data_IF_277010551696
#
_entry.id   IF_277010551696
#
_cell.length_a   1.000
_cell.length_b   1.000
_cell.length_c   1.000
_cell.angle_alpha   90.00
_cell.angle_beta   90.00
_cell.angle_gamma   90.00
#
_symmetry.space_group_name_H-M   'P 1'
#
loop_
_entity.id
_entity.type
_entity.pdbx_description
1 polymer ?
#
# COMPACT_ATOMS: atom_id res chain seq x y z
N UNK A 1 6.18 22.76 13.43
CA UNK A 1 5.72 21.00 12.41
C UNK A 1 7.09 21.06 12.00
N UNK A 2 6.99 19.18 11.73
CA UNK A 2 8.14 18.52 11.38
C UNK A 2 8.06 17.83 10.69
N UNK A 3 8.95 17.24 9.44
CA UNK A 3 8.79 16.74 8.20
C UNK A 3 9.15 15.09 8.13
N UNK A 4 9.05 14.15 8.40
CA UNK A 4 9.88 12.78 8.71
C UNK A 4 9.76 12.42 6.88
N UNK A 5 10.83 11.77 6.30
CA UNK A 5 11.01 11.33 5.12
C UNK A 5 11.86 10.20 5.62
N UNK A 6 11.69 8.86 4.97
CA UNK A 6 12.44 7.55 5.14
C UNK A 6 12.26 6.59 4.29
N UNK A 7 13.90 6.23 3.96
CA UNK A 7 14.37 5.63 2.69
C UNK A 7 13.24 4.24 2.50
N UNK A 8 13.06 4.17 1.07
CA UNK A 8 12.25 2.90 0.66
C UNK A 8 10.63 3.29 1.04
N UNK A 9 10.50 4.65 1.56
CA UNK A 9 8.97 4.84 2.10
C UNK A 9 8.18 5.50 0.69
N UNK A 10 7.37 5.33 0.22
CA UNK A 10 6.57 6.51 -0.53
C UNK A 10 5.80 6.93 0.32
N UNK A 11 6.28 8.65 0.32
CA UNK A 11 5.33 9.94 1.23
C UNK A 11 6.22 10.29 2.22
N UNK A 12 6.21 11.58 2.96
CA UNK A 12 6.55 12.04 3.63
C UNK A 12 5.51 12.12 4.84
N UNK A 13 5.78 12.45 5.91
CA UNK A 13 5.31 12.69 7.18
C UNK A 13 5.26 13.88 7.76
N UNK A 14 4.09 14.81 8.11
CA UNK A 14 4.16 15.81 8.52
C UNK A 14 3.47 15.50 9.61
N UNK A 15 4.29 16.03 10.81
CA UNK A 15 3.41 16.07 12.49
C UNK A 15 3.90 17.25 13.24
N UNK A 16 3.74 17.55 14.05
CA UNK A 16 3.10 18.53 15.31
C UNK A 16 3.46 17.94 16.64
N UNK A 17 3.94 16.88 16.64
CA UNK A 17 4.34 16.70 17.85
C UNK A 17 2.91 15.84 18.91
N UNK A 18 2.04 15.67 17.91
CA UNK A 18 0.79 14.97 18.46
C UNK A 18 -0.16 13.92 17.59
N UNK A 19 0.04 15.24 16.53
CA UNK A 19 -0.88 14.43 15.38
C UNK A 19 0.44 14.72 13.92
N UNK A 20 -0.31 13.37 12.89
CA UNK A 20 0.19 13.77 11.82
C UNK A 20 -0.44 13.24 10.47
N UNK A 21 -0.01 13.91 9.91
CA UNK A 21 -0.75 13.51 8.19
C UNK A 21 0.28 13.40 7.33
N UNK A 22 -0.27 12.02 6.31
CA UNK A 22 0.96 11.57 4.67
C UNK A 22 0.66 12.78 4.22
N UNK A 23 1.68 12.92 3.45
CA UNK A 23 1.72 13.98 2.01
C UNK A 23 2.71 13.12 1.06
N UNK A 24 2.26 12.76 -0.31
CA UNK A 24 2.56 12.00 -1.02
C UNK A 24 3.18 13.55 -2.26
N UNK A 25 3.13 14.21 -2.34
CA UNK A 25 3.57 15.22 -3.44
C UNK A 25 4.19 16.35 -2.49
N UNK A 26 5.62 16.62 -3.50
CA UNK A 26 6.23 17.43 -2.70
C UNK A 26 6.22 18.74 -2.90
N UNK A 27 4.87 19.42 -3.94
CA UNK A 27 3.98 20.84 -3.80
C UNK A 27 3.83 20.99 -2.65
N UNK A 28 2.85 19.29 -2.17
CA UNK A 28 1.62 20.17 -1.48
C UNK A 28 2.66 20.75 0.22
N UNK A 29 4.17 20.41 -0.02
CA UNK A 29 4.57 20.94 1.43
C UNK A 29 4.77 22.37 0.90
N UNK A 30 4.46 22.62 0.03
CA UNK A 30 5.13 24.59 -0.45
C UNK A 30 3.71 25.25 0.73
N UNK A 31 2.66 24.83 1.01
CA UNK A 31 2.00 25.48 1.43
C UNK A 31 1.38 24.91 2.89
N UNK A 32 2.00 25.75 3.85
CA UNK A 32 2.02 25.49 5.62
C UNK A 32 1.15 25.87 5.72
N UNK A 33 0.31 26.86 5.17
CA UNK A 33 -0.96 27.39 6.06
C UNK A 33 -2.40 26.23 5.76
N UNK A 34 -2.09 25.34 4.98
CA UNK A 34 -3.38 24.24 4.19
C UNK A 34 -2.62 23.15 4.96
N UNK A 35 -1.52 22.81 5.23
CA UNK A 35 -0.86 21.64 5.54
C UNK A 35 -1.63 21.47 7.51
N UNK A 36 -1.61 22.87 8.20
CA UNK A 36 -2.02 23.20 9.45
C UNK A 36 -3.22 22.98 9.71
N UNK A 37 -3.88 23.73 8.58
CA UNK A 37 -5.15 23.30 8.97
C UNK A 37 -5.61 21.71 8.29
N UNK A 38 -5.30 21.64 7.72
CA UNK A 38 -5.04 19.55 7.50
C UNK A 38 -4.85 18.99 8.73
N UNK A 39 -3.68 19.18 9.05
CA UNK A 39 -3.19 18.66 10.44
C UNK A 39 -4.16 18.90 11.40
N UNK A 40 -5.07 20.10 11.98
CA UNK A 40 -6.19 20.21 12.40
C UNK A 40 -7.55 19.19 12.13
N UNK A 41 -7.65 19.37 11.00
CA UNK A 41 -8.92 18.59 10.79
C UNK A 41 -8.49 17.07 10.80
N UNK A 42 -7.68 16.90 9.45
CA UNK A 42 -7.89 15.02 9.67
C UNK A 42 -6.67 14.64 10.20
N UNK A 43 -6.31 15.45 11.02
CA UNK A 43 -4.69 14.96 11.59
C UNK A 43 -5.12 13.79 12.48
N UNK A 44 -4.33 12.58 12.42
CA UNK A 44 -3.77 11.47 13.66
C UNK A 44 -3.09 11.40 14.16
N UNK A 45 -3.19 10.45 15.28
CA UNK A 45 -1.93 10.20 16.47
C UNK A 45 -0.98 9.68 15.60
N UNK A 46 0.30 10.01 15.84
CA UNK A 46 1.79 9.94 14.58
C UNK A 46 2.02 8.32 14.81
N UNK A 47 2.16 7.79 16.16
CA UNK A 47 2.10 6.13 16.09
C UNK A 47 1.18 5.34 14.92
N UNK A 48 0.32 5.87 15.04
CA UNK A 48 -0.71 5.11 13.72
C UNK A 48 -0.57 5.44 12.55
N UNK A 49 -0.22 6.93 12.08
CA UNK A 49 0.35 7.43 10.60
C UNK A 49 1.49 6.65 10.65
N UNK A 50 2.76 6.63 11.47
CA UNK A 50 3.84 5.97 11.00
C UNK A 50 3.41 4.59 10.50
N UNK A 51 2.96 3.77 11.42
CA UNK A 51 2.64 1.93 11.16
C UNK A 51 1.94 1.76 10.01
N UNK A 52 1.19 2.73 9.55
CA UNK A 52 0.12 2.93 8.21
C UNK A 52 0.71 3.14 7.54
N UNK A 53 1.68 4.13 7.43
CA UNK A 53 2.31 4.07 6.38
C UNK A 53 3.87 3.16 5.84
N UNK A 54 4.53 2.50 6.52
CA UNK A 54 5.35 1.44 6.93
C UNK A 54 4.75 0.41 6.13
N UNK A 55 3.25 0.10 6.89
CA UNK A 55 2.59 -1.20 6.74
C UNK A 55 2.34 -1.26 5.25
N UNK A 56 1.64 0.03 4.81
CA UNK A 56 1.72 0.29 3.27
C UNK A 56 2.76 0.07 2.21
N UNK A 57 3.88 0.85 2.73
CA UNK A 57 5.34 0.31 1.83
C UNK A 57 5.24 -1.06 1.67
N UNK A 58 5.37 -2.06 3.05
CA UNK A 58 5.97 -3.19 3.15
C UNK A 58 4.71 -3.63 2.15
N UNK A 59 3.33 -4.22 1.96
CA UNK A 59 2.56 -4.21 1.24
C UNK A 59 3.04 -4.30 -0.33
N UNK A 60 3.12 -3.07 -0.38
CA UNK A 60 3.54 -2.74 -2.05
C UNK A 60 4.70 -3.45 -2.41
N UNK A 61 5.83 -3.46 -1.66
CA UNK A 61 7.45 -4.20 -1.72
C UNK A 61 7.30 -5.58 -1.76
N UNK A 62 6.34 -5.91 -1.35
CA UNK A 62 5.79 -7.51 -0.98
C UNK A 62 4.85 -7.68 -2.40
N UNK A 63 5.60 -8.28 -3.46
CA UNK A 63 4.89 -8.38 -4.90
C UNK A 63 5.13 -10.11 -4.58
N UNK A 64 3.92 -10.37 -4.06
CA UNK A 64 3.49 -11.87 -4.40
C UNK A 64 2.36 -12.14 -5.35
N UNK A 65 3.26 -12.89 -6.21
CA UNK A 65 2.16 -13.45 -7.19
C UNK A 65 1.11 -13.84 -7.03
N UNK A 66 0.13 -13.48 -7.40
CA UNK A 66 -1.06 -13.86 -7.09
C UNK A 66 -1.60 -15.81 -7.48
N UNK A 67 -1.08 -16.06 -8.10
CA UNK A 67 -0.97 -17.73 -8.97
C UNK A 67 -0.29 -18.28 -8.09
N UNK A 68 0.65 -17.68 -7.32
CA UNK A 68 1.17 -18.49 -5.99
C UNK A 68 0.39 -18.58 -4.99
N UNK A 69 -0.01 -17.16 -4.27
CA UNK A 69 -0.83 -17.35 -3.56
C UNK A 69 -2.40 -18.59 -3.74
N UNK A 70 -2.95 -18.38 -4.83
CA UNK A 70 -3.54 -19.11 -5.27
C UNK A 70 -3.53 -20.92 -4.82
N UNK A 71 -2.68 -21.41 -5.64
CA UNK A 71 -1.94 -22.55 -5.58
C UNK A 71 -1.74 -22.97 -4.18
N UNK A 72 -1.26 -21.84 -3.44
CA UNK A 72 -1.27 -22.59 -2.02
C UNK A 72 -2.05 -22.78 -1.39
N UNK A 73 -3.51 -21.85 -1.40
CA UNK A 73 -4.39 -22.19 -1.11
C UNK A 73 -5.37 -23.32 -1.11
N UNK A 74 -5.16 -23.59 -3.22
CA UNK A 74 -5.50 -24.76 -3.15
C UNK A 74 -5.25 -25.83 -2.58
N UNK A 75 -3.92 -26.08 -2.57
CA UNK A 75 -3.04 -27.40 -1.67
C UNK A 75 -3.06 -27.47 -0.31
N UNK A 76 -4.06 -26.66 0.23
CA UNK A 76 -4.50 -26.43 1.78
C UNK A 76 -5.83 -26.57 1.67
N UNK A 77 -6.83 -26.74 0.88
CA UNK A 77 -8.19 -26.99 0.56
C UNK A 77 -8.83 -25.76 0.97
N UNK A 78 -8.34 -24.82 0.30
CA UNK A 78 -9.06 -23.66 0.99
C UNK A 78 -9.23 -22.58 -0.22
N UNK A 79 -10.71 -23.65 -0.96
CA UNK A 79 -11.05 -23.20 -2.73
C UNK A 79 -11.35 -21.51 -2.30
N UNK A 80 -11.87 -21.35 -1.03
CA UNK A 80 -13.23 -19.82 -0.97
C UNK A 80 -11.78 -18.17 -0.76
N UNK A 81 -10.91 -18.95 -0.20
CA UNK A 81 -9.57 -17.65 -0.44
C UNK A 81 -8.69 -18.16 -1.66
N UNK A 82 -8.79 -19.48 -2.01
CA UNK A 82 -7.86 -18.99 -3.51
C UNK A 82 -9.03 -18.35 -4.46
N UNK A 83 -9.91 -18.34 -4.36
CA UNK A 83 -11.12 -17.47 -5.51
C UNK A 83 -10.57 -15.74 -5.08
N UNK A 84 -10.51 -15.32 -4.14
CA UNK A 84 -9.86 -14.21 -3.48
C UNK A 84 -8.94 -13.65 -4.24
N UNK A 85 -8.26 -14.42 -4.47
CA UNK A 85 -6.40 -14.02 -5.20
C UNK A 85 -7.13 -13.39 -6.82
N UNK A 86 -8.13 -13.41 -7.42
CA UNK A 86 -8.15 -13.21 -8.57
C UNK A 86 -8.74 -11.63 -8.66
N UNK A 87 -9.16 -11.23 -7.63
CA UNK A 87 -8.77 -9.60 -7.36
C UNK A 87 -7.75 -9.17 -6.95
N UNK A 88 -6.73 -9.39 -6.76
CA UNK A 88 -5.38 -9.12 -6.90
C UNK A 88 -4.48 -8.99 -8.05
N UNK A 89 -4.41 -7.36 -7.87
CA UNK A 89 -3.76 -7.26 -9.17
C UNK A 89 -2.04 -7.52 -8.94
N UNK A 90 -1.77 -8.38 -10.41
CA UNK A 90 -0.64 -8.82 -10.72
C UNK A 90 0.21 -7.78 -11.82
N UNK A 91 0.98 -7.70 -11.81
CA UNK A 91 1.88 -7.03 -12.93
C UNK A 91 2.03 -8.48 -13.79
N UNK A 92 1.66 -9.49 -13.60
CA UNK A 92 2.11 -10.37 -14.89
C UNK A 92 0.49 -10.79 -15.18
N UNK A 93 -0.18 -11.60 -16.40
CA UNK A 93 -1.11 -11.93 -16.97
C UNK A 93 -1.71 -13.01 -16.29
N UNK A 94 -2.80 -12.91 -15.13
CA UNK A 94 -3.50 -13.71 -14.39
C UNK A 94 -3.71 -15.14 -15.33
N UNK A 95 -3.93 -15.30 -16.20
CA UNK A 95 -4.38 -16.23 -17.61
C UNK A 95 -3.21 -16.60 -18.77
N UNK A 96 -2.52 -17.78 -18.49
CA UNK A 96 -2.04 -18.51 -19.95
C UNK A 96 -2.95 -19.21 -20.06
N UNK A 97 -4.24 -18.77 -21.55
CA UNK A 97 -4.25 -19.48 -21.42
C UNK A 97 -3.40 -20.33 -22.58
N UNK A 98 -3.33 -21.66 -22.35
CA UNK A 98 -2.56 -22.80 -23.13
C UNK A 98 -3.63 -22.54 -24.40
N UNK A 99 -3.20 -21.95 -25.77
CA UNK A 99 -3.45 -21.75 -26.74
C UNK A 99 -3.93 -23.85 -26.77
N UNK A 100 -4.22 -24.16 -26.99
CA UNK A 100 -4.51 -25.89 -27.55
C UNK A 100 -4.15 -25.74 -29.21
N UNK A 101 -2.70 -26.08 -29.44
CA UNK A 101 -2.49 -27.02 -31.13
C UNK A 101 -3.30 -27.77 -31.48
N UNK A 102 -3.80 -27.48 -31.52
CA UNK A 102 -4.92 -28.66 -32.43
C UNK A 102 -4.11 -28.96 -33.83
N UNK A 103 -3.70 -30.58 -33.85
CA UNK A 103 -2.62 -31.32 -34.87
C UNK A 103 -3.89 -31.34 -35.90
#
# INVERSE_FOLDING_TARGET
>A
MKVESWQGINGKLIHNGQKAIVVKDEQELADQDKLQDRLKQEGKPIDEVRKALIKNTVKRQIKTDPLKISSWFNRHQDSKNAKKTEKLVSDKPTHQYKADCKK
#
